data_IF_809750439259
#
_entry.id   IF_809750439259
#
_cell.length_a   1.000
_cell.length_b   1.000
_cell.length_c   1.000
_cell.angle_alpha   90.00
_cell.angle_beta   90.00
_cell.angle_gamma   90.00
#
_symmetry.space_group_name_H-M   'P 1'
#
loop_
_entity.id
_entity.type
_entity.pdbx_description
1 polymer ?
#
# COMPACT_ATOMS: atom_id res chain seq x y z
N UNK A 1 -65.68 5.55 -49.98
CA UNK A 1 -65.83 4.47 -49.99
C UNK A 1 -64.56 3.54 -50.51
N UNK A 2 -64.07 3.01 -49.16
CA UNK A 2 -63.50 2.21 -48.42
C UNK A 2 -64.00 1.04 -48.66
N UNK A 3 -63.52 -0.63 -49.29
CA UNK A 3 -62.98 -1.27 -48.44
C UNK A 3 -61.74 -2.23 -48.69
N UNK A 4 -61.08 -2.63 -47.92
CA UNK A 4 -60.27 -4.28 -47.05
C UNK A 4 -59.81 -4.81 -48.33
N UNK A 5 -59.20 -5.60 -47.55
CA UNK A 5 -58.75 -7.07 -47.82
C UNK A 5 -57.57 -7.73 -48.53
N UNK A 6 -56.96 -8.72 -47.52
CA UNK A 6 -56.38 -9.75 -47.76
C UNK A 6 -54.88 -9.52 -49.05
N UNK A 7 -53.82 -10.05 -47.92
CA UNK A 7 -53.31 -11.28 -47.87
C UNK A 7 -52.89 -12.25 -48.85
N UNK A 8 -51.36 -12.58 -48.50
CA UNK A 8 -50.56 -13.46 -49.38
C UNK A 8 -49.98 -13.21 -50.51
N UNK A 9 -48.89 -13.38 -50.69
CA UNK A 9 -48.03 -14.28 -51.04
C UNK A 9 -46.44 -14.28 -51.15
N UNK A 10 -45.73 -14.73 -50.94
CA UNK A 10 -44.52 -15.30 -51.22
C UNK A 10 -43.27 -14.50 -52.24
N UNK A 11 -42.17 -14.76 -51.38
CA UNK A 11 -41.11 -13.87 -51.92
C UNK A 11 -39.32 -13.93 -51.00
N UNK A 12 -39.19 -14.95 -50.30
CA UNK A 12 -37.63 -15.71 -50.54
C UNK A 12 -36.74 -14.65 -50.12
N UNK A 13 -35.95 -15.82 -48.84
CA UNK A 13 -35.05 -15.26 -48.77
C UNK A 13 -34.90 -14.11 -47.45
N UNK A 14 -34.52 -14.25 -46.09
CA UNK A 14 -32.46 -14.32 -45.93
C UNK A 14 -32.62 -15.21 -44.93
N UNK A 15 -31.67 -16.23 -44.89
CA UNK A 15 -30.91 -16.71 -43.25
C UNK A 15 -29.89 -15.36 -42.87
N UNK A 16 -30.67 -15.39 -41.87
CA UNK A 16 -29.82 -14.16 -40.92
C UNK A 16 -28.89 -15.09 -39.79
N UNK A 17 -28.01 -15.87 -40.02
CA UNK A 17 -27.02 -16.33 -38.99
C UNK A 17 -26.84 -15.30 -38.34
N UNK A 18 -27.41 -14.40 -36.99
CA UNK A 18 -27.14 -13.71 -35.98
C UNK A 18 -25.65 -14.58 -35.07
N UNK A 19 -24.64 -14.47 -35.22
CA UNK A 19 -23.69 -14.49 -34.74
C UNK A 19 -23.23 -13.86 -33.52
N UNK A 20 -24.28 -14.21 -32.63
CA UNK A 20 -23.88 -13.47 -31.04
C UNK A 20 -22.26 -13.92 -30.91
N UNK A 21 -22.13 -12.67 -31.10
CA UNK A 21 -20.05 -12.27 -30.68
C UNK A 21 -20.48 -11.62 -29.61
N UNK A 22 -20.61 -12.81 -28.33
CA UNK A 22 -20.32 -12.71 -27.24
C UNK A 22 -19.04 -11.93 -26.58
N UNK A 23 -18.85 -11.10 -26.54
CA UNK A 23 -18.08 -9.90 -25.85
C UNK A 23 -17.96 -10.52 -24.44
N UNK A 24 -16.90 -11.38 -24.07
CA UNK A 24 -16.32 -11.86 -23.03
C UNK A 24 -15.64 -10.62 -22.26
N UNK A 25 -16.50 -9.99 -21.54
CA UNK A 25 -16.15 -8.79 -20.90
C UNK A 25 -15.13 -9.41 -19.63
N UNK A 26 -14.17 -9.95 -20.24
CA UNK A 26 -12.41 -9.84 -19.37
C UNK A 26 -12.83 -8.59 -18.38
N UNK A 27 -13.30 -9.47 -16.88
CA UNK A 27 -13.17 -8.49 -15.74
C UNK A 27 -11.62 -8.11 -15.60
N UNK A 28 -10.97 -7.24 -15.63
CA UNK A 28 -9.42 -6.68 -15.22
C UNK A 28 -9.04 -7.44 -14.14
N UNK A 29 -9.18 -8.28 -13.74
CA UNK A 29 -8.63 -9.08 -12.53
C UNK A 29 -7.70 -7.66 -11.95
N UNK A 30 -8.17 -7.18 -10.63
CA UNK A 30 -7.34 -6.20 -9.96
C UNK A 30 -6.52 -6.94 -9.03
N UNK A 31 -5.52 -7.17 -9.72
CA UNK A 31 -4.39 -7.45 -9.16
C UNK A 31 -3.97 -6.10 -8.78
N UNK A 32 -4.11 -5.25 -7.82
CA UNK A 32 -3.40 -4.76 -6.61
C UNK A 32 -1.88 -5.57 -6.28
N UNK A 33 -1.42 -5.25 -7.66
CA UNK A 33 0.17 -5.51 -7.10
C UNK A 33 0.97 -4.35 -6.33
N UNK A 34 1.11 -4.80 -5.12
CA UNK A 34 2.08 -3.72 -4.46
C UNK A 34 2.77 -3.72 -4.64
N UNK A 35 3.40 -2.48 -6.06
CA UNK A 35 4.62 -2.26 -6.31
C UNK A 35 4.88 -1.58 -5.43
N UNK A 36 5.60 -2.10 -4.60
CA UNK A 36 6.95 -1.37 -3.41
C UNK A 36 7.54 -1.01 -4.91
N UNK A 37 8.11 0.55 -4.02
CA UNK A 37 9.12 1.22 -5.36
C UNK A 37 10.76 0.42 -5.41
N UNK A 38 10.86 -0.12 -6.44
CA UNK A 38 11.98 -0.85 -5.78
C UNK A 38 13.26 0.14 -5.45
N UNK A 39 13.02 1.43 -4.86
CA UNK A 39 14.01 2.38 -4.40
C UNK A 39 13.15 2.65 -2.69
N UNK A 40 12.13 2.17 -2.28
CA UNK A 40 11.48 2.25 -1.30
C UNK A 40 11.85 0.90 0.38
N UNK A 41 13.40 1.66 1.33
CA UNK A 41 13.20 0.41 2.00
C UNK A 41 11.64 0.52 2.89
N UNK A 42 11.09 -0.18 3.51
CA UNK A 42 10.36 -0.65 4.50
C UNK A 42 10.31 -1.66 5.37
N UNK A 43 11.61 -1.93 6.04
CA UNK A 43 11.32 -3.06 7.57
C UNK A 43 10.61 -2.99 7.72
N UNK A 44 9.52 -4.35 8.08
CA UNK A 44 8.50 -4.38 9.05
C UNK A 44 9.10 -5.36 10.26
N UNK A 45 8.62 -5.71 11.86
CA UNK A 45 8.28 -6.69 11.89
C UNK A 45 8.34 -7.95 11.59
N UNK A 46 8.55 -9.06 12.20
CA UNK A 46 8.90 -10.37 11.34
C UNK A 46 7.26 -11.33 11.79
N UNK A 47 6.49 -10.69 12.86
CA UNK A 47 5.49 -11.64 13.32
C UNK A 47 5.25 -10.03 14.52
N UNK A 48 3.56 -10.10 14.25
CA UNK A 48 2.59 -9.84 15.39
C UNK A 48 3.05 -9.87 17.29
N UNK A 49 2.71 -9.08 17.42
CA UNK A 49 2.75 -9.10 18.78
C UNK A 49 1.86 -8.33 19.82
N UNK A 50 1.93 -9.03 20.77
CA UNK A 50 0.55 -8.59 21.94
C UNK A 50 0.62 -7.42 23.10
N UNK A 51 1.92 -6.91 23.17
CA UNK A 51 2.51 -5.92 23.72
C UNK A 51 3.39 -5.25 23.17
N UNK A 52 3.56 -3.55 23.35
CA UNK A 52 4.09 -3.23 22.34
C UNK A 52 5.34 -1.69 23.45
N UNK A 53 6.17 -1.53 23.42
CA UNK A 53 6.82 0.10 24.48
C UNK A 53 6.20 1.11 23.38
N UNK A 54 5.76 1.63 24.73
CA UNK A 54 4.91 3.08 25.07
C UNK A 54 5.82 4.20 24.90
N UNK A 55 6.87 4.41 24.35
CA UNK A 55 7.47 5.59 24.16
C UNK A 55 7.31 5.85 22.59
N UNK A 56 7.37 7.78 22.70
CA UNK A 56 6.58 8.28 21.71
C UNK A 56 7.30 9.21 21.08
N UNK A 57 7.80 8.33 19.66
CA UNK A 57 8.46 10.06 18.83
C UNK A 57 7.15 10.86 18.28
N UNK A 58 8.01 11.76 17.98
CA UNK A 58 7.41 12.75 17.28
C UNK A 58 8.17 13.58 16.08
N UNK A 59 7.39 13.70 14.57
CA UNK A 59 8.31 14.67 14.23
C UNK A 59 7.59 14.61 12.49
N UNK A 60 8.22 14.78 11.51
CA UNK A 60 7.96 15.13 9.98
C UNK A 60 8.59 13.27 9.54
N UNK A 61 7.70 12.84 8.54
CA UNK A 61 7.61 11.57 8.19
C UNK A 61 8.60 11.70 6.24
N UNK A 62 9.64 11.29 7.02
CA UNK A 62 10.21 12.27 5.26
C UNK A 62 11.38 10.44 5.10
N UNK A 63 11.57 10.74 3.49
CA UNK A 63 12.56 9.72 2.95
C UNK A 63 14.05 10.17 3.03
N UNK A 64 14.87 9.57 3.54
CA UNK A 64 16.23 10.43 3.30
C UNK A 64 17.25 9.67 2.48
N UNK A 65 18.19 9.76 1.98
CA UNK A 65 19.42 9.77 0.98
C UNK A 65 18.48 9.28 -0.35
N UNK A 66 19.55 8.50 -1.12
CA UNK A 66 19.11 7.69 -2.32
C UNK A 66 18.70 6.20 -2.08
N UNK A 67 19.41 5.93 -0.74
CA UNK A 67 18.52 4.30 -0.42
C UNK A 67 17.25 4.11 0.45
N UNK A 68 16.39 5.48 0.01
CA UNK A 68 14.99 5.30 0.20
C UNK A 68 14.53 4.68 1.53
N UNK A 69 15.31 5.23 2.80
CA UNK A 69 14.94 5.44 4.29
C UNK A 69 14.00 5.84 4.60
N UNK A 70 12.55 5.40 5.48
CA UNK A 70 11.82 6.20 5.95
C UNK A 70 12.38 6.72 7.48
N UNK A 71 12.34 7.68 7.52
CA UNK A 71 12.30 8.44 9.12
C UNK A 71 11.73 9.33 9.59
N UNK A 72 11.71 8.89 11.08
CA UNK A 72 11.23 10.39 11.72
C UNK A 72 12.35 10.83 12.87
N UNK A 73 12.37 12.57 12.82
CA UNK A 73 13.47 12.77 14.09
C UNK A 73 15.31 11.46 14.11
N UNK A 74 15.27 11.37 12.59
CA UNK A 74 16.65 10.70 12.57
C UNK A 74 16.67 8.78 13.23
N UNK A 75 15.15 8.75 13.06
CA UNK A 75 15.10 7.22 13.22
C UNK A 75 14.55 6.69 12.07
N UNK A 76 15.48 5.34 11.83
CA UNK A 76 14.79 4.32 10.69
C UNK A 76 13.62 3.80 11.41
N UNK A 77 12.18 3.78 10.75
CA UNK A 77 11.09 2.84 11.06
C UNK A 77 11.19 1.77 10.69
N UNK A 78 11.33 1.01 11.99
CA UNK A 78 10.84 -0.69 11.95
C UNK A 78 9.51 -0.99 12.26
N UNK A 79 8.75 -0.52 10.85
CA UNK A 79 7.22 -1.39 10.93
C UNK A 79 6.49 -1.74 11.28
N UNK A 80 5.75 -1.42 12.16
CA UNK A 80 4.84 -2.64 13.08
C UNK A 80 4.11 -3.78 11.98
N UNK A 81 4.03 -5.53 11.86
CA UNK A 81 3.71 -6.15 11.42
C UNK A 81 2.42 -5.89 10.84
N UNK A 82 2.61 -6.44 9.52
CA UNK A 82 1.25 -6.04 8.35
C UNK A 82 1.27 -4.92 7.97
N UNK A 83 1.82 -4.13 8.07
CA UNK A 83 1.86 -2.57 7.69
C UNK A 83 2.30 -2.91 6.32
N UNK A 84 2.26 -1.58 5.22
CA UNK A 84 3.04 -1.97 3.98
C UNK A 84 2.94 0.04 3.48
N UNK A 85 3.76 0.14 2.67
CA UNK A 85 3.89 1.45 2.07
C UNK A 85 3.57 1.12 0.37
N UNK A 86 2.92 2.16 -0.25
CA UNK A 86 1.78 2.52 -1.77
C UNK A 86 2.92 3.16 -1.96
N UNK A 87 2.38 3.43 -3.53
CA UNK A 87 2.87 4.99 -4.12
C UNK A 87 1.58 5.06 -4.56
N UNK A 88 0.87 6.68 -4.07
CA UNK A 88 -0.36 6.69 -4.87
C UNK A 88 0.08 7.53 -6.28
N UNK A 89 -0.81 6.59 -7.03
CA UNK A 89 -0.65 6.98 -8.60
C UNK A 89 -1.05 8.73 -9.00
N UNK A 90 -1.78 9.27 -8.21
CA UNK A 90 -2.23 10.45 -8.33
C UNK A 90 -0.45 11.85 -8.33
N UNK A 91 -0.10 11.61 -7.18
CA UNK A 91 0.47 12.78 -6.75
C UNK A 91 1.79 12.39 -6.30
N UNK A 92 2.06 10.66 -6.45
CA UNK A 92 3.41 10.21 -6.45
C UNK A 92 3.81 10.24 -5.01
N UNK A 93 3.01 10.37 -4.32
CA UNK A 93 3.33 9.96 -3.06
C UNK A 93 3.44 9.00 -2.29
N UNK A 94 4.47 8.69 -1.25
CA UNK A 94 4.01 7.40 -0.59
C UNK A 94 3.07 7.50 0.47
N UNK A 95 2.32 6.67 0.69
CA UNK A 95 1.52 6.15 1.58
C UNK A 95 1.63 5.42 2.46
N UNK A 96 1.40 5.36 3.56
CA UNK A 96 1.80 3.92 5.15
C UNK A 96 0.20 3.65 5.22
N UNK A 97 0.26 2.57 4.74
CA UNK A 97 -0.93 1.60 5.05
C UNK A 97 -0.82 0.73 6.56
N UNK A 98 -1.79 0.79 6.94
CA UNK A 98 -2.13 0.03 8.26
C UNK A 98 -2.03 -1.84 8.14
N UNK A 99 -2.05 -2.46 9.38
CA UNK A 99 -2.05 -4.15 8.68
C UNK A 99 -3.54 -4.64 7.74
N UNK A 100 -4.52 -3.56 7.86
CA UNK A 100 -5.64 -3.71 7.61
C UNK A 100 -5.70 -2.70 5.91
N UNK A 101 -4.90 -2.28 5.90
CA UNK A 101 -4.79 -1.88 4.37
C UNK A 101 -5.15 -0.06 4.24
N UNK A 102 -5.68 0.16 5.57
CA UNK A 102 -6.12 1.80 5.88
C UNK A 102 -5.08 2.60 5.82
N UNK A 103 -5.21 3.69 5.06
CA UNK A 103 -4.10 4.60 4.78
C UNK A 103 -3.81 5.66 6.58
N UNK A 104 -2.76 5.36 6.91
CA UNK A 104 -2.55 6.00 8.23
C UNK A 104 -1.53 7.58 8.22
N UNK A 105 -0.92 7.34 7.24
CA UNK A 105 0.32 8.89 7.24
C UNK A 105 0.57 8.62 5.29
N UNK A 106 1.29 10.05 5.11
CA UNK A 106 2.11 10.44 3.77
C UNK A 106 3.22 10.89 4.73
N UNK A 107 4.07 10.34 3.32
CA UNK A 107 5.64 11.24 3.37
C UNK A 107 5.29 12.70 3.13
N UNK A 108 5.67 13.57 4.46
CA UNK A 108 5.77 14.76 4.33
C UNK A 108 4.71 15.05 5.73
N UNK A 109 3.58 14.06 6.14
CA UNK A 109 3.32 14.68 7.37
C UNK A 109 4.15 14.61 8.91
N UNK A 110 3.41 15.17 9.45
CA UNK A 110 3.75 15.55 10.69
C UNK A 110 3.06 14.63 11.79
N UNK A 111 3.91 13.53 12.03
CA UNK A 111 3.20 12.14 13.00
C UNK A 111 3.34 12.09 14.01
N UNK A 112 3.20 11.41 14.91
CA UNK A 112 3.14 10.67 16.32
C UNK A 112 3.56 9.29 15.90
N UNK A 113 4.55 8.83 16.71
CA UNK A 113 4.08 7.38 16.33
C UNK A 113 4.73 6.66 18.00
N UNK A 114 3.61 5.85 18.38
CA UNK A 114 4.31 4.83 19.32
C UNK A 114 5.26 3.73 18.92
N UNK A 115 5.76 3.42 20.09
CA UNK A 115 7.15 2.55 19.64
C UNK A 115 8.04 2.34 21.09
N UNK A 116 9.04 2.29 20.47
CA UNK A 116 10.47 2.42 21.35
C UNK A 116 11.41 2.43 20.68
N UNK A 117 13.30 2.82 21.19
CA UNK A 117 14.18 2.94 20.59
C UNK A 117 14.75 2.09 21.01
N UNK A 118 15.44 1.66 19.92
CA UNK A 118 16.59 0.57 19.89
C UNK A 118 18.00 0.65 20.34
N UNK A 119 18.08 1.80 20.94
CA UNK A 119 19.41 2.78 21.68
C UNK A 119 20.49 1.95 21.68
N UNK A 120 21.78 2.29 20.56
CA UNK A 120 22.53 1.53 20.47
C UNK A 120 22.73 0.29 19.59
N UNK A 121 21.08 -0.77 19.41
CA UNK A 121 21.13 -1.47 18.42
C UNK A 121 21.89 -1.35 17.45
N UNK A 122 22.50 -2.61 17.03
CA UNK A 122 22.86 -3.05 15.61
C UNK A 122 22.31 -2.97 14.53
N UNK A 123 22.59 -3.17 13.04
CA UNK A 123 21.20 -3.83 11.98
C UNK A 123 21.47 -5.45 12.26
N UNK A 124 22.38 -5.93 12.87
CA UNK A 124 22.10 -7.52 13.36
C UNK A 124 21.48 -7.79 14.35
N UNK A 125 21.64 -6.50 15.45
CA UNK A 125 20.25 -6.69 16.81
C UNK A 125 19.12 -6.95 16.40
N UNK A 126 18.60 -5.62 15.68
CA UNK A 126 16.93 -5.22 14.74
C UNK A 126 16.78 -6.67 14.13
N UNK A 127 17.34 -7.19 12.81
CA UNK A 127 17.37 -8.50 12.39
C UNK A 127 16.75 -10.04 12.92
N UNK A 128 17.02 -9.76 13.86
CA UNK A 128 15.93 -10.61 15.34
C UNK A 128 14.94 -10.47 14.69
N UNK A 129 14.06 -9.35 14.80
CA UNK A 129 12.52 -8.69 15.26
C UNK A 129 11.92 -7.95 13.30
N UNK A 130 12.86 -7.89 12.76
CA UNK A 130 12.57 -7.20 11.41
C UNK A 130 12.67 -8.76 10.57
N UNK A 131 12.16 -8.38 9.18
CA UNK A 131 11.86 -9.37 8.05
C UNK A 131 12.95 -8.89 7.03
N UNK A 132 12.88 -7.63 6.94
CA UNK A 132 13.88 -7.06 5.93
C UNK A 132 15.64 -6.56 6.53
N UNK A 133 15.71 -6.69 7.50
CA UNK A 133 17.14 -6.28 8.50
C UNK A 133 17.61 -7.85 8.35
N UNK A 134 19.09 -7.86 8.49
CA UNK A 134 20.02 -6.32 8.63
C UNK A 134 20.27 -5.82 7.55
N UNK A 135 20.48 -4.77 7.53
CA UNK A 135 20.77 -4.00 5.80
C UNK A 135 21.90 -2.71 6.21
N UNK A 136 22.92 -2.83 4.84
CA UNK A 136 23.79 -1.46 5.39
C UNK A 136 22.87 -0.42 4.75
N UNK A 137 22.40 -0.21 3.91
CA UNK A 137 21.76 0.65 2.69
C UNK A 137 20.86 1.93 3.94
N UNK A 138 20.07 1.84 5.05
CA UNK A 138 19.68 2.16 6.18
C UNK A 138 20.08 1.76 7.47
N UNK A 139 21.67 2.05 8.18
CA UNK A 139 21.58 2.29 9.14
C UNK A 139 20.42 2.81 10.59
N UNK A 140 20.73 2.67 11.45
CA UNK A 140 20.11 2.81 12.54
C UNK A 140 20.59 4.55 12.85
N UNK A 141 20.32 5.22 13.56
CA UNK A 141 19.50 4.56 15.00
C UNK A 141 17.94 4.09 14.60
N UNK A 142 17.08 3.16 15.70
CA UNK A 142 16.10 2.36 15.22
C UNK A 142 15.41 2.62 15.76
N UNK A 143 13.59 2.93 15.26
CA UNK A 143 12.46 3.02 16.19
C UNK A 143 11.31 1.91 15.71
N UNK A 144 11.25 0.94 16.86
CA UNK A 144 10.54 -0.56 16.56
C UNK A 144 8.96 0.29 17.09
N UNK A 145 8.11 0.60 15.64
CA UNK A 145 6.93 1.13 15.59
C UNK A 145 5.61 0.24 16.14
N UNK A 146 4.99 0.80 17.20
CA UNK A 146 3.86 0.15 17.43
C UNK A 146 2.63 0.92 16.71
N UNK A 147 1.67 0.09 16.74
CA UNK A 147 0.52 0.18 15.44
C UNK A 147 -0.14 1.81 16.06
N UNK A 148 0.07 2.08 16.85
CA UNK A 148 -0.56 3.54 17.40
C UNK A 148 0.01 4.28 16.56
N UNK A 149 0.38 5.11 15.12
CA UNK A 149 0.07 6.47 14.48
C UNK A 149 -0.53 7.45 14.12
N UNK A 150 -0.18 8.75 14.12
CA UNK A 150 -1.28 9.27 14.53
C UNK A 150 -0.89 10.84 13.42
N UNK A 151 -1.32 11.07 12.69
CA UNK A 151 -1.14 12.54 12.03
C UNK A 151 -1.49 13.79 12.92
N UNK A 152 -0.39 14.58 13.13
CA UNK A 152 -0.74 15.60 13.77
C UNK A 152 -1.39 16.90 12.47
N UNK A 153 -2.37 17.66 12.89
CA UNK A 153 -2.50 18.77 12.02
C UNK A 153 -2.29 19.82 13.03
N UNK A 154 -1.26 20.76 12.05
CA UNK A 154 -1.55 22.09 12.75
C UNK A 154 -2.50 22.98 12.19
#
# INVERSE_FOLDING_TARGET
>A
MDPKLKIIMIGIGIIILMLVSGCVERAQQNDSVNKSSPYLFFPTQKESVTSYMDALLSGKLEVVDEGGCLRVGGYLLVWSYGFSASISSKDKTIHILDDKGNFIAQVGDKIKVGGGECAGCTSKDVAKISAQLPNERCPGPYWIVAPDVKVIQE
#
